data_IF_215336690843
#
_entry.id   IF_215336690843
#
_cell.length_a   1.000
_cell.length_b   1.000
_cell.length_c   1.000
_cell.angle_alpha   90.00
_cell.angle_beta   90.00
_cell.angle_gamma   90.00
#
_symmetry.space_group_name_H-M   'P 1'
#
loop_
_entity.id
_entity.type
_entity.pdbx_description
1 polymer ?
#
# COMPACT_ATOMS: atom_id res chain seq x y z
N UNK A 1 -23.41 -3.44 3.56
CA UNK A 1 -22.10 -4.03 4.36
C UNK A 1 -21.45 -4.56 2.60
N UNK A 2 -20.06 -3.71 2.16
CA UNK A 2 -19.44 -4.26 1.37
C UNK A 2 -18.26 -5.52 2.03
N UNK A 3 -18.21 -6.46 1.11
CA UNK A 3 -17.74 -7.61 1.98
C UNK A 3 -16.99 -8.22 0.35
N UNK A 4 -15.97 -8.84 0.76
CA UNK A 4 -15.20 -9.56 -0.25
C UNK A 4 -15.85 -11.02 -0.70
N UNK A 5 -16.48 -11.23 -1.79
CA UNK A 5 -17.02 -12.67 -2.26
C UNK A 5 -16.21 -13.47 -2.53
N UNK A 6 -15.42 -14.09 -1.91
CA UNK A 6 -14.38 -15.15 -1.69
C UNK A 6 -14.34 -15.84 -0.32
N UNK A 7 -14.45 -17.61 -0.21
CA UNK A 7 -14.18 -18.05 1.22
C UNK A 7 -12.50 -17.55 1.21
N UNK A 8 -12.50 -16.81 3.53
CA UNK A 8 -11.28 -16.83 3.49
C UNK A 8 -10.64 -18.54 3.84
N UNK A 9 -9.41 -17.46 3.91
CA UNK A 9 -8.34 -19.48 4.37
C UNK A 9 -7.32 -18.64 5.28
N UNK A 10 -6.91 -19.05 6.39
CA UNK A 10 -5.87 -18.87 7.33
C UNK A 10 -4.54 -19.14 6.80
N UNK A 11 -3.78 -18.44 6.36
CA UNK A 11 -2.14 -18.37 5.94
C UNK A 11 -1.56 -19.25 6.81
N UNK A 12 -0.84 -18.79 8.41
CA UNK A 12 -0.18 -18.88 9.23
C UNK A 12 -1.13 -17.84 10.62
N UNK A 13 -0.04 -18.20 11.85
CA UNK A 13 -0.03 -17.58 12.83
C UNK A 13 -0.27 -16.50 13.24
N UNK A 14 0.06 -15.45 12.17
CA UNK A 14 -0.25 -14.18 12.40
C UNK A 14 -1.15 -13.20 11.35
N UNK A 15 -1.26 -13.65 10.28
CA UNK A 15 -2.67 -13.24 9.13
C UNK A 15 -3.63 -14.51 8.93
N UNK A 16 -4.54 -13.84 9.43
CA UNK A 16 -6.05 -14.53 10.35
C UNK A 16 -7.07 -14.28 8.68
N UNK A 17 -7.24 -13.17 7.80
CA UNK A 17 -7.59 -13.45 6.38
C UNK A 17 -6.97 -13.19 5.15
N UNK A 18 -6.97 -14.27 5.14
CA UNK A 18 -6.42 -14.38 3.36
C UNK A 18 -7.37 -14.97 2.11
N UNK A 19 -6.76 -14.65 0.59
CA UNK A 19 -7.62 -15.65 0.06
C UNK A 19 -6.88 -15.64 -1.83
N UNK A 20 -7.08 -16.79 -2.13
CA UNK A 20 -6.44 -18.21 -2.69
C UNK A 20 -6.26 -16.39 -3.98
N UNK A 21 -4.93 -16.35 -4.66
CA UNK A 21 -4.41 -15.38 -5.70
C UNK A 21 -4.81 -15.89 -6.81
N UNK A 22 -5.33 -17.09 -7.26
CA UNK A 22 -5.86 -17.59 -8.43
C UNK A 22 -7.61 -16.75 -8.82
N UNK A 23 -8.10 -16.81 -7.44
CA UNK A 23 -9.35 -16.13 -6.86
C UNK A 23 -9.39 -14.46 -6.88
N UNK A 24 -8.36 -14.01 -6.51
CA UNK A 24 -8.32 -12.44 -6.65
C UNK A 24 -8.51 -11.74 -7.47
N UNK A 25 -8.23 -12.22 -8.50
CA UNK A 25 -8.16 -11.44 -10.03
C UNK A 25 -9.57 -11.04 -10.42
N UNK A 26 -10.48 -12.19 -10.41
CA UNK A 26 -12.19 -11.57 -10.33
C UNK A 26 -12.47 -10.87 -9.19
N UNK A 27 -11.69 -10.61 -7.65
CA UNK A 27 -12.53 -9.79 -6.78
C UNK A 27 -12.52 -8.35 -6.51
N UNK A 28 -13.52 -7.85 -6.69
CA UNK A 28 -13.79 -6.74 -6.39
C UNK A 28 -12.94 -6.44 -4.47
N UNK A 29 -12.02 -5.24 -4.44
CA UNK A 29 -11.53 -5.20 -3.14
C UNK A 29 -12.41 -4.20 -2.72
N UNK A 30 -12.95 -3.73 -1.29
CA UNK A 30 -13.60 -2.58 -0.86
C UNK A 30 -12.48 -1.92 -0.65
N UNK A 31 -12.84 0.00 -1.16
CA UNK A 31 -11.88 0.98 -0.99
C UNK A 31 -11.80 1.15 0.46
N UNK A 32 -10.88 1.51 1.11
CA UNK A 32 -10.67 2.17 2.58
C UNK A 32 -10.08 3.42 1.71
N UNK A 33 -10.85 4.65 2.65
CA UNK A 33 -10.14 5.42 2.89
C UNK A 33 -9.91 6.17 4.47
N UNK A 34 -8.78 6.36 4.80
CA UNK A 34 -8.22 6.77 5.95
C UNK A 34 -8.65 8.58 5.96
N UNK A 35 -9.84 8.44 6.44
CA UNK A 35 -10.11 10.31 6.83
C UNK A 35 -9.31 10.67 8.15
N UNK A 36 -8.73 11.78 7.86
CA UNK A 36 -8.08 12.65 8.93
C UNK A 36 -9.01 14.07 9.56
N UNK A 37 -8.84 14.54 10.78
CA UNK A 37 -9.30 15.76 10.45
C UNK A 37 -8.58 16.75 10.50
N UNK A 38 -8.87 18.27 10.04
CA UNK A 38 -8.11 19.08 9.42
C UNK A 38 -9.40 19.77 7.94
N UNK A 39 -8.30 20.90 7.54
CA UNK A 39 -9.03 21.40 6.96
C UNK A 39 -9.89 20.67 4.92
N UNK A 40 -11.09 20.50 4.98
CA UNK A 40 -11.58 19.82 4.21
C UNK A 40 -11.64 18.27 4.49
N UNK A 41 -11.21 18.08 6.26
CA UNK A 41 -11.02 16.29 6.17
C UNK A 41 -10.53 15.55 5.20
N UNK A 42 -9.37 15.71 5.22
CA UNK A 42 -8.36 15.29 3.82
C UNK A 42 -8.64 13.64 4.19
N UNK A 43 -8.62 13.27 2.93
CA UNK A 43 -8.58 11.86 3.05
C UNK A 43 -7.78 10.88 2.11
N UNK A 44 -6.75 9.83 2.32
CA UNK A 44 -6.16 9.05 1.81
C UNK A 44 -6.69 7.62 1.45
N UNK A 45 -6.41 7.69 0.36
CA UNK A 45 -7.19 6.65 -0.25
C UNK A 45 -6.11 5.45 -0.47
N UNK A 46 -6.90 4.25 -0.27
CA UNK A 46 -5.59 2.91 -0.03
C UNK A 46 -6.34 2.26 -1.07
N UNK A 47 -5.54 1.74 -1.62
CA UNK A 47 -5.22 0.38 -2.59
C UNK A 47 -4.91 -0.83 -2.03
N UNK A 48 -5.24 -2.13 -3.07
CA UNK A 48 -4.99 -3.23 -2.52
C UNK A 48 -3.69 -3.67 -2.22
N UNK A 49 -2.25 -2.70 -2.61
CA UNK A 49 -1.17 -2.86 -2.38
C UNK A 49 -0.60 -1.81 -1.07
N UNK A 50 -1.58 -1.39 -0.40
CA UNK A 50 -1.58 -1.21 0.90
C UNK A 50 -1.80 -1.73 1.97
N UNK A 51 -2.65 -2.73 1.94
CA UNK A 51 -3.05 -3.45 2.96
C UNK A 51 -3.54 -5.44 2.90
N UNK A 52 -2.97 -5.55 1.79
CA UNK A 52 -2.68 -6.82 1.30
C UNK A 52 -1.32 -7.37 1.10
N UNK A 53 -1.00 -8.06 1.43
CA UNK A 53 0.55 -8.98 1.06
C UNK A 53 0.33 -9.99 0.24
N UNK A 54 0.64 -10.29 -0.62
CA UNK A 54 0.76 -11.12 -1.57
C UNK A 54 2.15 -12.19 -1.50
N UNK A 55 1.96 -13.37 -0.54
CA UNK A 55 2.47 -14.28 -0.57
C UNK A 55 2.50 -15.56 -1.57
N UNK A 56 3.90 -15.24 -2.43
CA UNK A 56 3.62 -15.63 -3.40
C UNK A 56 4.26 -17.64 -3.10
N UNK A 57 4.58 -17.83 -1.94
CA UNK A 57 5.25 -18.84 -1.79
C UNK A 57 4.03 -19.98 -1.11
N UNK A 58 2.75 -19.25 -0.71
CA UNK A 58 1.90 -20.17 -0.33
C UNK A 58 0.53 -19.73 -1.48
N UNK A 59 1.00 -19.19 -1.82
CA UNK A 59 -0.06 -18.86 -3.34
C UNK A 59 -1.28 -17.32 -2.92
N UNK A 60 -1.26 -17.03 -1.14
CA UNK A 60 -1.80 -16.43 -0.84
C UNK A 60 -2.12 -14.92 -0.93
N UNK A 61 -3.41 -14.52 -0.45
CA UNK A 61 -3.09 -12.56 -0.71
C UNK A 61 -3.98 -12.42 0.89
N UNK A 62 -2.93 -12.11 1.99
CA UNK A 62 -3.45 -11.57 3.25
C UNK A 62 -3.77 -10.21 3.62
N UNK A 63 -4.81 -10.12 4.30
CA UNK A 63 -4.93 -8.53 5.08
C UNK A 63 -4.07 -8.25 6.24
N UNK A 64 -3.52 -7.50 6.05
CA UNK A 64 -2.23 -7.26 7.11
C UNK A 64 -2.56 -6.40 8.12
N UNK A 65 -3.72 -6.05 8.34
CA UNK A 65 -4.42 -5.26 9.58
C UNK A 65 -4.89 -6.05 10.87
N UNK A 66 -3.78 -6.20 11.77
CA UNK A 66 -4.16 -7.20 13.02
C UNK A 66 -4.65 -6.49 14.02
N UNK A 67 -5.28 -7.42 14.95
CA UNK A 67 -6.39 -6.86 16.01
C UNK A 67 -5.24 -5.86 16.71
N UNK A 68 -5.62 -5.31 17.22
CA UNK A 68 -4.79 -4.09 18.49
C UNK A 68 -4.58 -5.32 19.76
N UNK A 69 -3.84 -5.60 20.60
CA UNK A 69 -3.62 -6.25 21.97
C UNK A 69 -4.62 -5.38 22.68
N UNK A 70 -5.62 -5.77 23.78
CA UNK A 70 -6.31 -5.58 24.85
C UNK A 70 -6.27 -4.78 25.50
N UNK A 71 -4.54 -4.56 25.88
CA UNK A 71 -3.86 -3.85 26.76
C UNK A 71 -3.20 -2.49 26.16
N UNK A 72 -3.14 -2.32 24.78
CA UNK A 72 -2.77 -1.05 24.54
C UNK A 72 -3.81 -0.05 23.91
N UNK A 73 -2.95 1.03 24.37
CA UNK A 73 -4.05 2.16 24.00
C UNK A 73 -5.02 2.11 22.71
N UNK A 74 -6.04 3.18 22.95
CA UNK A 74 -6.94 3.15 21.30
C UNK A 74 -6.38 3.58 20.56
N UNK A 75 -5.92 3.21 19.45
CA UNK A 75 -4.97 4.12 18.11
C UNK A 75 -5.13 3.00 16.98
N UNK A 76 -4.96 3.33 16.09
CA UNK A 76 -4.16 2.90 14.73
C UNK A 76 -2.63 2.97 14.47
N UNK A 77 -2.14 1.71 13.96
CA UNK A 77 -0.51 1.96 13.75
C UNK A 77 -0.92 1.90 12.36
N UNK A 78 -0.06 3.21 11.63
CA UNK A 78 0.22 3.23 10.52
C UNK A 78 1.61 2.28 10.05
N UNK A 79 1.87 1.48 9.37
CA UNK A 79 2.81 0.93 9.21
C UNK A 79 3.70 1.64 7.73
N UNK A 80 4.52 1.47 7.33
CA UNK A 80 4.97 1.77 5.91
C UNK A 80 4.20 1.11 4.74
N UNK A 81 3.89 0.13 4.90
CA UNK A 81 2.64 -0.62 4.02
C UNK A 81 1.98 0.47 3.65
N UNK A 82 1.39 0.82 4.34
CA UNK A 82 0.35 1.60 4.63
C UNK A 82 0.53 3.30 3.95
N UNK A 83 1.92 3.48 3.90
CA UNK A 83 2.22 4.86 3.76
C UNK A 83 3.08 4.82 2.41
N UNK A 84 3.11 3.59 1.54
CA UNK A 84 3.33 3.43 0.49
C UNK A 84 3.01 4.48 -0.70
N UNK A 85 3.90 5.03 -1.66
CA UNK A 85 3.38 5.77 -2.53
C UNK A 85 3.22 6.98 -2.04
N UNK A 86 3.04 7.32 -0.56
CA UNK A 86 2.67 8.45 -0.18
C UNK A 86 3.81 9.49 0.16
N UNK A 87 4.27 10.50 -0.49
CA UNK A 87 5.18 11.89 0.69
C UNK A 87 4.40 12.18 2.02
N UNK A 88 4.77 11.86 2.93
CA UNK A 88 4.91 12.30 4.25
C UNK A 88 5.64 13.62 4.61
N UNK A 89 5.02 14.38 5.01
CA UNK A 89 5.40 15.68 5.80
C UNK A 89 5.32 15.85 7.06
N UNK A 90 6.07 15.58 7.67
CA UNK A 90 6.22 15.58 9.16
C UNK A 90 6.35 17.23 9.77
N UNK A 91 6.03 17.89 9.50
CA UNK A 91 6.13 19.22 10.39
C UNK A 91 5.84 19.62 11.96
N UNK A 92 6.93 19.26 12.56
CA UNK A 92 7.27 19.20 14.39
C UNK A 92 6.64 20.68 14.72
N UNK A 93 7.20 21.72 13.40
CA UNK A 93 7.13 23.00 14.58
C UNK A 93 6.00 23.43 14.08
N UNK A 94 5.26 23.17 12.87
CA UNK A 94 3.49 23.64 12.79
C UNK A 94 3.13 22.44 13.31
N UNK A 95 3.22 21.87 13.86
CA UNK A 95 2.32 21.08 14.38
C UNK A 95 1.10 20.25 12.92
N UNK A 96 1.86 20.02 12.38
CA UNK A 96 1.12 19.37 11.00
C UNK A 96 1.72 18.31 10.62
N UNK A 97 0.52 17.46 9.83
CA UNK A 97 1.21 16.29 9.16
C UNK A 97 0.75 17.02 7.92
N UNK A 98 1.45 16.80 6.80
CA UNK A 98 1.02 17.00 5.30
C UNK A 98 1.06 15.41 4.45
N UNK A 99 0.18 15.40 3.68
CA UNK A 99 0.11 14.23 2.86
C UNK A 99 -0.09 14.32 1.47
N UNK A 100 0.66 13.90 0.31
CA UNK A 100 0.33 13.89 -1.02
C UNK A 100 0.52 12.76 -1.45
N UNK A 101 0.28 12.45 -2.79
CA UNK A 101 0.40 10.94 -3.76
C UNK A 101 1.86 11.17 -4.40
N UNK A 102 2.53 10.31 -3.87
CA UNK A 102 4.61 10.52 -4.31
C UNK A 102 4.30 10.32 -5.97
N UNK A 103 5.16 11.15 -6.81
CA UNK A 103 5.59 10.87 -7.98
C UNK A 103 5.91 9.59 -8.17
N UNK A 104 5.57 9.19 -8.98
CA UNK A 104 6.22 7.94 -9.89
C UNK A 104 7.86 7.99 -9.81
N UNK A 105 8.49 7.19 -9.48
CA UNK A 105 9.88 7.37 -9.62
C UNK A 105 10.15 7.34 -11.35
N UNK A 106 10.87 7.82 -12.01
CA UNK A 106 11.48 7.95 -13.27
C UNK A 106 11.72 7.06 -13.67
N UNK A 107 11.41 6.14 -14.41
CA UNK A 107 12.76 4.91 -14.91
C UNK A 107 13.73 5.44 -15.38
N UNK A 108 14.69 4.97 -14.54
CA UNK A 108 15.98 5.24 -14.46
C UNK A 108 16.45 4.74 -15.22
N UNK A 109 16.71 4.85 -16.75
CA UNK A 109 17.24 5.17 -17.99
C UNK A 109 18.81 4.96 -17.72
N UNK A 110 18.99 3.24 -17.67
CA UNK A 110 20.48 3.15 -17.91
C UNK A 110 21.19 3.89 -18.48
N UNK A 111 22.19 5.21 -18.09
CA UNK A 111 23.25 6.01 -18.63
C UNK A 111 24.11 5.38 -19.98
N UNK A 112 23.95 3.86 -20.35
CA UNK A 112 24.81 3.02 -20.90
C UNK A 112 24.06 2.93 -22.45
N UNK A 113 22.51 3.22 -22.19
CA UNK A 113 21.56 3.53 -23.26
C UNK A 113 21.70 4.49 -24.50
N UNK A 114 22.18 6.00 -23.39
CA UNK A 114 22.35 6.76 -24.41
C UNK A 114 23.93 6.75 -25.21
N UNK A 115 24.72 6.17 -24.40
CA UNK A 115 26.17 6.43 -25.26
C UNK A 115 26.33 5.30 -26.57
N UNK A 116 25.41 4.01 -26.67
CA UNK A 116 25.32 3.61 -27.69
C UNK A 116 24.53 3.99 -28.99
N UNK A 117 23.47 4.55 -28.55
CA UNK A 117 22.77 5.47 -29.53
C UNK A 117 23.76 6.60 -30.00
N UNK A 118 23.99 7.28 -29.40
CA UNK A 118 25.21 8.40 -29.95
C UNK A 118 26.48 7.85 -30.90
N UNK A 119 26.37 7.16 -30.67
CA UNK A 119 28.24 6.24 -31.57
C UNK A 119 27.38 5.91 -32.65
N UNK A 120 25.82 5.24 -33.01
CA UNK A 120 24.99 4.85 -34.20
C UNK A 120 24.96 6.66 -35.38
N UNK A 121 25.15 7.22 -34.24
CA UNK A 121 24.72 8.50 -35.37
C UNK A 121 26.02 8.99 -36.01
N UNK A 122 27.08 8.59 -35.15
CA UNK A 122 28.38 9.21 -35.72
C UNK A 122 29.07 8.64 -36.66
N UNK A 123 28.75 7.32 -37.09
CA UNK A 123 29.08 6.49 -38.40
C UNK A 123 28.56 6.38 -39.16
#
# INVERSE_FOLDING_TARGET
MSKIDSPAVKSNNELDLCYDTNSVAKLKFPKITLVFDGVDSPGMDLTTVHYFYKDTNTGFQCLTMLPMPKDYPLGSILGSMLQAGTNMIYDIGARQLTFEKAAAAAPQVPLMAIVSLLAWVLL
#
